data_IF_088668571891
#
_entry.id   IF_088668571891
#
_cell.length_a   1.000
_cell.length_b   1.000
_cell.length_c   1.000
_cell.angle_alpha   90.00
_cell.angle_beta   90.00
_cell.angle_gamma   90.00
#
_symmetry.space_group_name_H-M   'P 1'
#
loop_
_entity.id
_entity.type
_entity.pdbx_description
1 polymer ?
#
# COMPACT_ATOMS: atom_id res chain seq x y z
N UNK A 1 -18.94 -8.38 -0.36
CA UNK A 1 -19.10 -9.02 -1.04
C UNK A 1 -17.76 -9.21 -1.70
N UNK A 2 -16.98 -9.94 -2.64
CA UNK A 2 -15.70 -10.03 -3.50
C UNK A 2 -15.63 -9.28 -4.72
N UNK A 3 -16.94 -9.23 -5.56
CA UNK A 3 -16.44 -8.46 -6.51
C UNK A 3 -16.94 -6.92 -6.26
N UNK A 4 -17.54 -6.63 -5.80
CA UNK A 4 -17.60 -5.33 -4.89
C UNK A 4 -16.45 -4.77 -4.55
N UNK A 5 -15.58 -5.46 -3.74
CA UNK A 5 -14.04 -4.91 -3.64
C UNK A 5 -13.11 -5.18 -4.29
N UNK A 6 -13.14 -6.02 -5.21
CA UNK A 6 -12.48 -6.51 -6.66
C UNK A 6 -12.44 -4.94 -7.66
N UNK A 7 -13.55 -4.78 -7.98
CA UNK A 7 -14.20 -3.44 -8.70
C UNK A 7 -13.24 -2.35 -7.87
N UNK A 8 -13.23 -2.27 -6.93
CA UNK A 8 -12.71 -0.78 -6.16
C UNK A 8 -11.09 -0.89 -6.08
N UNK A 9 -11.02 -2.35 -5.85
CA UNK A 9 -9.14 -2.46 -5.46
C UNK A 9 -8.62 -2.90 -6.33
N UNK A 10 -9.01 -3.57 -8.01
CA UNK A 10 -8.72 -4.12 -8.94
C UNK A 10 -8.90 -3.60 -9.81
N UNK A 11 -9.93 -4.00 -10.48
CA UNK A 11 -10.77 -3.01 -11.60
C UNK A 11 -10.56 -1.35 -11.92
N UNK A 12 -11.08 -0.28 -10.47
CA UNK A 12 -10.89 0.95 -10.91
C UNK A 12 -9.10 1.13 -10.87
N UNK A 13 -8.15 0.46 -9.86
CA UNK A 13 -6.70 1.17 -10.32
C UNK A 13 -5.96 0.90 -11.55
N UNK A 14 -6.54 -0.25 -12.22
CA UNK A 14 -6.26 -0.26 -13.79
C UNK A 14 -6.54 0.49 -14.41
N UNK A 15 -7.90 1.04 -14.64
CA UNK A 15 -8.87 2.31 -15.29
C UNK A 15 -8.43 3.43 -15.08
N UNK A 16 -8.36 3.59 -13.61
CA UNK A 16 -7.41 5.09 -13.28
C UNK A 16 -5.57 5.41 -14.17
N UNK A 17 -5.34 4.19 -13.44
CA UNK A 17 -3.71 3.90 -14.21
C UNK A 17 -3.69 4.39 -15.98
N UNK A 18 -4.57 3.57 -16.36
CA UNK A 18 -4.99 4.03 -17.83
C UNK A 18 -5.77 4.90 -18.46
N UNK A 19 -5.99 5.88 -17.61
CA UNK A 19 -7.13 6.86 -18.31
C UNK A 19 -5.68 8.35 -17.35
N UNK A 20 -5.41 8.06 -16.37
CA UNK A 20 -4.21 9.38 -16.28
C UNK A 20 -2.49 8.87 -16.52
N UNK A 21 -2.84 7.66 -16.60
CA UNK A 21 -1.36 7.49 -17.71
C UNK A 21 -1.59 8.21 -19.23
N UNK A 22 -2.47 7.83 -20.11
CA UNK A 22 -2.55 8.49 -21.10
C UNK A 22 -2.28 9.74 -21.33
N UNK A 23 -2.70 10.67 -20.15
CA UNK A 23 -2.04 12.35 -20.40
C UNK A 23 -0.95 12.56 -19.83
N UNK A 24 -0.55 11.43 -18.94
CA UNK A 24 1.22 11.65 -18.33
C UNK A 24 2.16 11.24 -19.17
N UNK A 25 1.89 10.17 -20.29
CA UNK A 25 2.86 10.03 -21.77
C UNK A 25 2.76 10.82 -22.24
N UNK A 26 1.63 11.72 -22.27
CA UNK A 26 1.66 13.35 -23.95
C UNK A 26 2.56 13.99 -23.13
N UNK A 27 2.50 13.96 -21.91
CA UNK A 27 3.23 15.35 -20.92
C UNK A 27 5.01 14.54 -21.16
N UNK A 28 4.94 13.44 -21.30
CA UNK A 28 7.09 12.96 -20.87
C UNK A 28 7.18 13.06 -19.30
N UNK A 29 6.03 12.97 -18.49
CA UNK A 29 6.50 13.40 -16.90
C UNK A 29 4.80 12.83 -16.24
N UNK A 30 5.21 12.03 -15.33
CA UNK A 30 4.20 11.97 -13.93
C UNK A 30 4.80 11.16 -12.79
N UNK A 31 4.10 10.74 -11.88
CA UNK A 31 4.04 9.92 -10.52
C UNK A 31 2.97 9.40 -10.40
N UNK A 32 2.37 8.20 -10.33
CA UNK A 32 1.48 7.54 -9.85
C UNK A 32 2.31 6.83 -8.58
N UNK A 33 1.06 7.21 -7.37
CA UNK A 33 1.47 6.49 -5.92
C UNK A 33 0.29 5.56 -5.75
N UNK A 34 0.77 3.79 -6.00
CA UNK A 34 -0.34 3.15 -5.64
C UNK A 34 -0.14 3.17 -3.65
N UNK A 35 -1.72 3.28 -3.80
CA UNK A 35 -1.22 2.39 -1.75
C UNK A 35 -1.95 1.07 -1.27
N UNK A 36 -0.69 0.26 -1.46
CA UNK A 36 -0.75 -1.01 -1.23
C UNK A 36 -0.79 -1.42 0.37
N UNK A 37 -0.23 -2.28 0.78
CA UNK A 37 -0.56 -2.28 2.34
C UNK A 37 0.49 -4.03 2.47
N UNK A 38 0.82 -3.81 4.05
CA UNK A 38 1.95 -5.01 4.34
C UNK A 38 1.33 -6.32 4.37
N UNK A 39 -0.46 -6.01 4.23
CA UNK A 39 -0.98 -7.58 4.01
C UNK A 39 -0.73 -8.20 2.30
N UNK A 40 -0.35 -7.19 2.03
CA UNK A 40 0.37 -7.35 -0.13
C UNK A 40 1.40 -8.03 0.28
N UNK A 41 2.52 -8.07 1.40
CA UNK A 41 3.61 -8.55 1.06
C UNK A 41 3.56 -9.94 2.28
N UNK A 42 3.04 -9.63 3.18
CA UNK A 42 3.09 -10.66 5.00
C UNK A 42 1.58 -11.43 4.94
N UNK A 43 2.00 -12.76 5.06
CA UNK A 43 0.30 -12.86 5.73
C UNK A 43 -0.17 -12.82 7.29
N UNK A 44 -1.61 -12.86 7.33
CA UNK A 44 -2.22 -12.61 8.89
C UNK A 44 -1.56 -12.63 9.86
N UNK A 45 -1.36 -11.92 10.91
CA UNK A 45 -0.81 -12.18 12.17
C UNK A 45 -2.03 -12.66 12.88
N UNK A 46 -2.53 -13.21 13.33
CA UNK A 46 -3.82 -13.44 14.52
C UNK A 46 -3.35 -13.40 15.46
N UNK A 47 -2.07 -12.93 16.15
CA UNK A 47 -1.78 -12.88 17.19
C UNK A 47 -2.31 -11.43 17.42
N UNK A 48 -2.42 -10.80 16.58
CA UNK A 48 -2.67 -8.94 16.63
C UNK A 48 -4.59 -9.07 17.26
N UNK A 49 -4.95 -9.86 17.24
CA UNK A 49 -6.57 -9.65 17.46
C UNK A 49 -6.90 -10.45 18.95
N UNK A 50 -6.05 -11.22 19.42
CA UNK A 50 -6.03 -11.91 20.76
C UNK A 50 -6.60 -10.84 21.91
N UNK A 51 -8.03 -11.41 22.41
CA UNK A 51 -8.22 -10.09 22.80
C UNK A 51 -9.36 -9.51 22.51
N UNK A 52 -9.96 -9.51 21.32
CA UNK A 52 -10.82 -8.62 20.49
C UNK A 52 -11.78 -9.62 19.64
N UNK A 53 -12.97 -8.93 19.63
CA UNK A 53 -14.15 -9.36 18.39
C UNK A 53 -13.76 -9.08 17.30
N UNK A 54 -12.26 -8.37 16.66
CA UNK A 54 -12.16 -8.04 15.35
C UNK A 54 -11.85 -9.71 14.64
N UNK A 55 -12.04 -9.61 13.39
CA UNK A 55 -11.66 -10.36 12.48
C UNK A 55 -12.46 -11.79 12.65
N UNK A 56 -13.89 -11.82 13.18
CA UNK A 56 -14.55 -12.99 13.40
C UNK A 56 -14.56 -14.11 12.47
N UNK A 57 -14.31 -13.66 10.49
CA UNK A 57 -13.76 -14.46 9.71
C UNK A 57 -12.86 -13.98 9.07
N UNK A 58 -11.35 -14.25 8.71
CA UNK A 58 -10.41 -13.36 7.71
C UNK A 58 -10.09 -13.96 6.30
N UNK A 59 -11.21 -12.71 5.98
CA UNK A 59 -11.01 -13.13 4.49
C UNK A 59 -9.82 -12.73 3.43
N UNK A 60 -9.26 -13.51 2.41
CA UNK A 60 -8.20 -13.26 1.64
C UNK A 60 -8.22 -12.43 0.69
N UNK A 61 -9.29 -11.75 0.34
CA UNK A 61 -9.48 -10.58 -0.50
C UNK A 61 -8.55 -9.74 -0.65
N UNK A 62 -8.66 -9.02 0.36
CA UNK A 62 -7.81 -7.64 0.26
C UNK A 62 -6.13 -8.33 0.69
N UNK A 63 -5.84 -9.21 0.46
CA UNK A 63 -4.10 -9.78 0.48
C UNK A 63 -4.05 -9.99 -0.84
N UNK A 64 -4.96 -10.51 -2.08
CA UNK A 64 -4.88 -11.07 -3.05
C UNK A 64 -5.06 -9.53 -3.79
N UNK A 65 -5.58 -8.70 -3.20
CA UNK A 65 -5.56 -7.23 -3.97
C UNK A 65 -4.94 -6.27 -3.82
N UNK A 66 -3.97 -6.01 -3.16
CA UNK A 66 -2.97 -6.04 -2.37
C UNK A 66 -1.48 -6.06 -2.63
N UNK A 67 -1.49 -7.73 -2.58
CA UNK A 67 -0.34 -8.47 -3.52
C UNK A 67 -0.54 -7.87 -5.05
N UNK A 68 -1.64 -7.99 -5.46
CA UNK A 68 -1.88 -8.10 -6.77
C UNK A 68 -1.56 -6.70 -7.66
N UNK A 69 -1.87 -5.36 -6.67
CA UNK A 69 -1.40 -4.20 -6.83
C UNK A 69 0.15 -3.73 -6.81
N UNK A 70 0.79 -4.41 -5.82
CA UNK A 70 2.48 -4.27 -5.82
C UNK A 70 2.90 -4.40 -7.14
N UNK A 71 1.86 -6.14 -7.79
CA UNK A 71 2.87 -7.05 -9.05
C UNK A 71 2.45 -5.66 -9.80
N UNK A 72 1.27 -5.19 -10.13
CA UNK A 72 1.20 -4.12 -11.37
C UNK A 72 1.63 -2.93 -11.22
N UNK A 73 1.99 -2.42 -10.03
CA UNK A 73 2.81 -1.56 -9.98
C UNK A 73 4.32 -1.59 -10.43
N UNK A 74 4.99 -2.70 -10.80
CA UNK A 74 5.90 -2.93 -11.13
C UNK A 74 5.56 -3.02 -12.68
N UNK A 75 4.33 -3.74 -13.39
CA UNK A 75 4.24 -3.47 -14.87
C UNK A 75 3.64 -2.34 -15.28
N UNK A 76 3.15 -1.81 -14.53
CA UNK A 76 2.60 -0.16 -14.99
C UNK A 76 3.95 0.56 -15.15
N UNK A 77 4.70 0.21 -14.20
CA UNK A 77 6.34 1.16 -14.56
C UNK A 77 6.82 1.07 -15.57
N UNK A 78 7.20 -0.49 -15.60
CA UNK A 78 7.93 -1.33 -17.03
C UNK A 78 6.99 -0.44 -18.35
N UNK A 79 5.56 -0.15 -18.17
CA UNK A 79 5.02 0.27 -19.49
C UNK A 79 4.99 1.36 -19.51
N UNK A 80 4.93 2.42 -18.62
CA UNK A 80 4.82 4.10 -18.60
C UNK A 80 6.48 4.75 -18.45
N UNK A 81 7.49 3.77 -17.69
CA UNK A 81 8.60 4.26 -17.68
C UNK A 81 9.44 5.15 -18.82
N UNK A 82 9.43 4.34 -20.27
CA UNK A 82 9.82 4.60 -21.41
C UNK A 82 8.83 5.99 -21.82
N UNK A 83 8.25 6.87 -21.00
CA UNK A 83 7.51 8.04 -21.69
C UNK A 83 7.95 8.62 -20.17
N UNK A 84 8.88 8.69 -19.61
CA UNK A 84 8.94 9.25 -18.18
C UNK A 84 8.08 9.45 -17.09
N UNK A 85 6.45 8.75 -17.18
CA UNK A 85 6.42 8.66 -16.08
C UNK A 85 6.50 7.19 -14.75
N UNK A 86 6.78 7.96 -13.95
CA UNK A 86 6.93 6.92 -12.52
C UNK A 86 6.16 6.40 -11.47
N UNK A 87 6.06 4.76 -11.58
CA UNK A 87 4.11 4.57 -10.64
C UNK A 87 5.37 3.30 -9.79
N UNK A 88 5.03 3.75 -8.78
CA UNK A 88 5.21 3.58 -7.29
C UNK A 88 4.32 2.88 -6.47
N UNK A 89 4.41 2.13 -5.31
CA UNK A 89 3.35 1.61 -4.14
C UNK A 89 3.62 1.90 -3.15
N UNK A 90 3.06 2.53 -2.33
CA UNK A 90 3.16 2.81 -0.85
C UNK A 90 2.81 1.69 -0.10
N UNK A 91 3.30 0.71 0.56
CA UNK A 91 2.41 -0.31 1.60
C UNK A 91 2.60 0.06 2.97
N UNK A 92 1.90 0.76 3.70
CA UNK A 92 1.52 1.17 4.96
C UNK A 92 1.43 -0.12 5.85
N UNK A 93 1.98 0.19 7.27
CA UNK A 93 1.53 -0.59 8.25
C UNK A 93 0.59 -1.03 9.01
N UNK A 94 -0.08 -1.04 10.17
CA UNK A 94 -0.91 -0.41 11.01
C UNK A 94 -1.45 0.49 11.43
N UNK A 95 -2.25 1.67 10.82
CA UNK A 95 -2.81 2.63 11.06
C UNK A 95 -3.53 2.89 12.00
N UNK A 96 -3.53 3.92 13.13
CA UNK A 96 -4.11 4.22 14.35
C UNK A 96 -5.58 4.41 13.63
N UNK A 97 -7.01 3.93 14.43
CA UNK A 97 -7.91 4.60 13.99
C UNK A 97 -9.14 4.34 15.00
N UNK A 98 -8.81 3.95 15.95
CA UNK A 98 -9.78 3.82 16.83
C UNK A 98 -9.93 1.93 17.42
N UNK A 99 -9.21 1.24 17.02
CA UNK A 99 -8.97 0.03 16.90
C UNK A 99 -8.83 0.09 18.76
N UNK A 100 -9.72 -1.18 19.30
CA UNK A 100 -9.41 -1.80 20.69
C UNK A 100 -8.08 -1.52 21.48
N UNK A 101 -8.12 -1.78 22.45
CA UNK A 101 -6.56 -1.09 23.18
C UNK A 101 -5.96 -2.52 23.19
N UNK A 102 -6.28 -4.30 23.43
CA UNK A 102 -5.94 -5.28 23.24
C UNK A 102 -5.51 -5.34 21.57
N UNK A 103 -6.00 -4.83 20.51
CA UNK A 103 -5.15 -4.73 19.23
C UNK A 103 -3.99 -3.86 18.96
N UNK A 104 -4.20 -2.45 19.72
CA UNK A 104 -3.15 -1.66 19.80
C UNK A 104 -1.75 -2.48 20.34
N UNK A 105 -2.38 -2.75 21.73
CA UNK A 105 -1.32 -3.42 21.89
C UNK A 105 -0.47 -4.39 21.13
N UNK A 106 -0.93 -5.44 20.87
CA UNK A 106 -0.70 -7.00 20.41
C UNK A 106 0.31 -6.43 18.97
N UNK A 107 -0.46 -5.64 18.67
CA UNK A 107 0.29 -4.83 17.22
C UNK A 107 1.25 -4.29 17.18
N UNK A 108 1.16 -3.02 18.40
CA UNK A 108 2.68 -2.30 18.77
C UNK A 108 3.76 -3.21 19.35
N UNK A 109 3.87 -4.06 19.93
CA UNK A 109 4.16 -5.23 20.52
C UNK A 109 5.05 -5.55 18.94
N UNK A 110 4.35 -5.90 18.30
CA UNK A 110 4.94 -6.92 17.23
C UNK A 110 5.44 -5.95 16.08
N UNK A 111 5.58 -4.37 16.50
CA UNK A 111 5.94 -4.01 15.27
C UNK A 111 7.42 -2.72 16.05
N UNK A 112 8.58 -2.88 15.18
CA UNK A 112 10.16 -2.46 15.95
C UNK A 112 9.61 -0.75 16.27
N UNK A 113 9.52 -0.13 15.51
CA UNK A 113 8.50 0.89 16.04
C UNK A 113 8.05 0.93 17.63
N UNK A 114 7.40 0.11 17.46
CA UNK A 114 6.72 -0.25 19.17
C UNK A 114 5.11 0.56 19.10
N UNK A 115 4.73 1.30 17.83
CA UNK A 115 4.00 1.56 17.94
C UNK A 115 2.82 1.32 16.32
N UNK A 116 1.45 1.86 16.23
CA UNK A 116 1.16 2.23 14.93
C UNK A 116 1.20 3.69 14.37
N UNK A 117 1.12 3.19 12.85
CA UNK A 117 1.29 4.70 12.19
C UNK A 117 -0.18 5.65 12.48
N UNK A 118 0.40 7.23 12.47
CA UNK A 118 -0.43 7.94 12.93
C UNK A 118 -0.39 8.83 11.24
N UNK A 119 -0.83 9.83 11.59
CA UNK A 119 -1.54 10.89 10.38
C UNK A 119 -0.15 11.76 10.14
N UNK A 120 0.33 11.29 10.41
CA UNK A 120 2.00 12.10 9.70
C UNK A 120 2.78 11.25 9.13
N UNK A 121 2.99 10.10 9.66
CA UNK A 121 4.10 8.55 9.37
C UNK A 121 3.46 9.10 7.64
N UNK A 122 2.69 8.99 6.88
CA UNK A 122 2.52 8.72 5.50
C UNK A 122 3.18 9.98 4.76
N UNK A 123 3.19 11.13 5.29
CA UNK A 123 3.28 12.18 4.79
C UNK A 123 4.51 12.45 3.61
N UNK A 124 5.81 12.68 4.53
CA UNK A 124 7.16 12.29 4.00
C UNK A 124 7.71 11.61 2.81
N UNK A 125 6.87 10.29 2.97
CA UNK A 125 6.88 9.07 1.85
C UNK A 125 5.93 9.53 0.88
N UNK A 126 4.70 9.93 0.63
CA UNK A 126 4.34 10.38 0.08
C UNK A 126 4.33 11.85 -1.32
N UNK A 127 5.50 12.52 -0.19
CA UNK A 127 5.94 13.75 -0.90
C UNK A 127 7.28 13.62 -1.64
N UNK A 128 8.07 12.45 -1.11
CA UNK A 128 9.05 12.12 -1.75
C UNK A 128 8.74 11.37 -2.78
N UNK A 129 7.87 10.19 -3.17
CA UNK A 129 7.68 9.73 -4.28
C UNK A 129 7.00 11.11 -5.35
N UNK A 130 6.43 11.64 -4.91
CA UNK A 130 5.48 12.89 -5.99
C UNK A 130 6.37 13.55 -6.33
N UNK A 131 7.64 14.05 -6.07
CA UNK A 131 8.52 15.00 -6.03
C UNK A 131 9.56 14.73 -6.95
N UNK A 132 10.40 15.47 -7.49
CA UNK A 132 11.97 15.22 -7.90
C UNK A 132 13.05 14.37 -7.08
N UNK A 133 13.04 14.44 -5.93
CA UNK A 133 13.69 13.85 -5.16
C UNK A 133 13.35 12.42 -5.04
N UNK A 134 12.50 11.88 -6.01
CA UNK A 134 12.60 10.78 -6.41
C UNK A 134 12.53 10.04 -8.05
N UNK A 135 13.31 10.82 -8.53
CA UNK A 135 13.60 11.26 -10.24
C UNK A 135 14.05 9.54 -10.68
N UNK A 136 14.67 8.61 -9.73
CA UNK A 136 15.43 7.35 -10.25
C UNK A 136 14.76 6.19 -9.69
N UNK A 137 13.54 6.32 -9.13
CA UNK A 137 12.74 5.78 -8.24
C UNK A 137 11.11 4.85 -9.08
N UNK A 138 11.03 4.15 -10.00
CA UNK A 138 10.14 3.80 -10.25
C UNK A 138 9.93 2.13 -10.44
N UNK A 139 8.83 1.62 -10.21
CA UNK A 139 8.20 0.20 -9.59
C UNK A 139 8.42 -0.50 -8.57
N UNK A 140 8.96 0.82 -7.60
CA UNK A 140 9.10 -0.30 -5.87
C UNK A 140 7.86 -0.26 -5.19
N UNK A 141 7.87 -1.19 -4.64
CA UNK A 141 7.06 -1.04 -3.34
C UNK A 141 8.05 -0.45 -1.73
N UNK A 142 7.40 0.06 -1.23
CA UNK A 142 7.68 1.07 -0.40
C UNK A 142 7.41 1.03 0.76
N UNK A 143 8.14 -0.30 1.86
CA UNK A 143 6.87 -0.42 3.25
C UNK A 143 6.95 1.17 3.93
N UNK A 144 6.10 1.60 4.60
CA UNK A 144 5.70 2.59 5.66
C UNK A 144 5.24 1.87 6.64
N UNK A 145 5.68 1.22 7.62
CA UNK A 145 5.05 0.54 8.47
C UNK A 145 5.87 0.19 9.71
N UNK A 146 6.60 0.69 10.23
CA UNK A 146 7.35 1.31 11.42
C UNK A 146 8.39 -0.34 11.91
N UNK A 147 8.53 -0.92 10.58
CA UNK A 147 9.47 -2.22 10.51
C UNK A 147 8.66 -3.68 11.27
N UNK A 148 7.17 -3.33 11.02
CA UNK A 148 6.46 -4.66 11.33
C UNK A 148 7.24 -5.55 10.19
N UNK A 149 7.27 -5.21 8.66
CA UNK A 149 7.85 -6.95 7.80
C UNK A 149 9.17 -7.16 7.45
N UNK A 150 9.79 -6.38 8.02
CA UNK A 150 11.67 -6.46 8.34
C UNK A 150 11.61 -7.57 9.67
N UNK A 151 10.89 -8.45 10.54
CA UNK A 151 11.13 -9.41 10.95
C UNK A 151 11.66 -10.80 10.59
#
# INVERSE_FOLDING_TARGET
>A
DFDASLRVNASALFKITELFGTTMRANKAGSVINIGSMMGVVGLELGNYVGTDMMPNPSPIYHYEKGGMISFTRWAASILGVDGVRVNCLSPGGFFNGQPAPFVKNYSDRTQLGRMANSTDMKGAIIFLASDASLYITGTNLPVDGGYTAK
#
